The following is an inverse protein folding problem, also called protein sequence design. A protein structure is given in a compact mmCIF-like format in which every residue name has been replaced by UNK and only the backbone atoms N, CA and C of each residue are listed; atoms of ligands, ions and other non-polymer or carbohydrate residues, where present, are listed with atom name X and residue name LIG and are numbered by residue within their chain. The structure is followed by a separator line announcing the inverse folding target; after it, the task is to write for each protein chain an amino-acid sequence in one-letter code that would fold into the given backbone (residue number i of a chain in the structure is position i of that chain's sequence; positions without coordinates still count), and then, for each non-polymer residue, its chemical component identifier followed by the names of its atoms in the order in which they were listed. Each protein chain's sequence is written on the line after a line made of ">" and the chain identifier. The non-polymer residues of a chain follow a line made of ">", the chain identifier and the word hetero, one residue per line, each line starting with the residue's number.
data_IF_466462248940
#
_entry.id   IF_466462248940
#
_cell.length_a   1.000
_cell.length_b   1.000
_cell.length_c   1.000
_cell.angle_alpha   90.00
_cell.angle_beta   90.00
_cell.angle_gamma   90.00
#
_symmetry.space_group_name_H-M   'P 1'
#
loop_
_entity.id
_entity.type
_entity.pdbx_description
1 polymer ?
#
# COMPACT_ATOMS: atom_id res chain seq x y z
N UNK A 1 9.53 -6.69 40.80
CA UNK A 1 9.46 -6.91 39.65
C UNK A 1 8.05 -6.02 38.88
N UNK A 2 6.83 -6.06 39.41
CA UNK A 2 6.01 -5.08 39.60
C UNK A 2 6.20 -3.86 38.81
N UNK A 3 7.30 -3.21 39.33
CA UNK A 3 7.11 -1.76 38.89
C UNK A 3 8.12 -1.52 37.29
N UNK A 4 8.73 -2.17 36.99
CA UNK A 4 8.78 -2.15 35.50
C UNK A 4 8.04 -2.47 34.28
N UNK A 5 7.65 -3.56 34.71
CA UNK A 5 6.23 -4.06 33.45
C UNK A 5 4.95 -3.05 33.53
N UNK A 6 4.73 -1.93 34.78
CA UNK A 6 4.24 -0.77 34.75
C UNK A 6 4.72 0.23 33.62
N UNK A 7 5.29 0.45 34.16
CA UNK A 7 6.49 1.84 33.52
C UNK A 7 6.60 1.40 31.95
N UNK A 8 6.62 0.24 31.34
CA UNK A 8 6.47 -0.36 29.91
C UNK A 8 5.79 -0.38 29.60
N UNK A 9 4.57 -0.72 29.91
CA UNK A 9 3.25 -0.78 29.27
C UNK A 9 2.74 0.91 29.11
N UNK A 10 3.02 1.61 30.78
CA UNK A 10 2.59 2.98 30.19
C UNK A 10 3.05 3.68 28.88
N UNK A 11 4.65 3.32 28.59
CA UNK A 11 5.56 3.63 27.44
C UNK A 11 5.09 3.44 26.30
N UNK A 12 4.24 1.78 26.03
CA UNK A 12 3.83 1.52 24.77
C UNK A 12 3.06 2.04 24.79
N UNK A 13 1.60 2.69 25.55
CA UNK A 13 0.66 2.97 25.30
C UNK A 13 0.55 4.34 24.90
N UNK A 14 1.67 4.94 25.49
CA UNK A 14 1.72 6.35 25.25
C UNK A 14 2.50 6.35 23.65
N UNK A 15 3.82 5.92 22.99
CA UNK A 15 3.45 5.58 22.07
C UNK A 15 2.61 5.34 20.87
N UNK A 16 1.71 4.03 21.37
CA UNK A 16 0.56 3.94 20.70
C UNK A 16 -0.03 5.25 20.32
N UNK A 17 -0.35 6.52 21.21
CA UNK A 17 -1.06 7.63 21.42
C UNK A 17 -0.54 8.33 20.37
N UNK A 18 0.88 8.55 20.59
CA UNK A 18 1.53 9.58 19.61
C UNK A 18 1.56 9.02 18.30
N UNK A 19 1.68 7.56 17.76
CA UNK A 19 1.38 7.25 16.54
C UNK A 19 0.31 7.51 16.16
N UNK A 20 -0.72 7.34 16.61
CA UNK A 20 -2.42 7.54 16.11
C UNK A 20 -2.19 8.83 15.75
N UNK A 21 -2.12 10.21 16.25
CA UNK A 21 -1.86 11.40 16.57
C UNK A 21 -1.05 11.76 14.94
N UNK A 22 -0.35 11.15 15.08
CA UNK A 22 0.75 11.74 13.30
C UNK A 22 0.18 10.94 12.36
N UNK A 23 -0.72 9.71 12.79
CA UNK A 23 -1.85 9.18 11.48
C UNK A 23 -2.95 9.92 11.12
N UNK A 24 -3.87 10.93 12.29
CA UNK A 24 -4.31 11.52 12.06
C UNK A 24 -4.05 13.29 11.38
N UNK A 25 -2.59 13.86 11.51
CA UNK A 25 -2.28 14.97 10.98
C UNK A 25 -1.67 14.48 9.97
N UNK A 26 -1.49 13.25 9.21
CA UNK A 26 -0.91 12.72 7.54
C UNK A 26 -2.13 12.53 7.15
N UNK A 27 -3.33 12.11 7.49
CA UNK A 27 -4.55 12.19 7.20
C UNK A 27 -4.59 13.77 6.45
N UNK A 28 -4.80 14.70 7.01
CA UNK A 28 -4.68 16.07 7.60
C UNK A 28 -3.79 16.38 5.96
N UNK A 29 -2.89 16.15 6.15
CA UNK A 29 -1.57 16.86 5.34
C UNK A 29 -2.42 16.04 3.37
N UNK A 30 -2.98 14.49 3.51
CA UNK A 30 -3.38 14.19 2.43
C UNK A 30 -4.48 14.81 1.93
N UNK A 31 -5.75 15.41 2.80
CA UNK A 31 -6.54 15.94 2.24
C UNK A 31 -6.76 17.67 1.56
N UNK A 32 -5.29 17.88 2.24
CA UNK A 32 -4.88 19.29 1.68
C UNK A 32 -3.99 18.69 -0.15
N UNK A 33 -3.35 17.92 -0.21
CA UNK A 33 -2.83 17.21 -1.40
C UNK A 33 -3.60 17.08 -2.61
N UNK A 34 -4.45 16.06 -2.34
CA UNK A 34 -5.41 15.77 -3.05
C UNK A 34 -6.55 16.62 -3.46
N UNK A 35 -7.25 16.73 -4.77
CA UNK A 35 -7.87 17.34 -5.35
C UNK A 35 -9.05 17.34 -5.04
N UNK A 36 -10.16 18.14 -4.64
CA UNK A 36 -11.73 18.47 -4.04
C UNK A 36 -12.25 17.03 -3.64
N UNK A 37 -12.52 16.22 -5.05
CA UNK A 37 -13.47 15.16 -5.43
C UNK A 37 -12.78 13.95 -4.67
N UNK A 38 -11.96 13.88 -4.72
CA UNK A 38 -10.59 12.76 -3.94
C UNK A 38 -10.92 12.87 -2.75
N UNK A 39 -10.48 14.17 -2.14
CA UNK A 39 -9.98 14.06 -0.60
C UNK A 39 -11.91 14.03 -0.06
N UNK A 40 -12.58 14.76 -0.60
CA UNK A 40 -13.95 14.03 0.18
C UNK A 40 -14.20 12.67 -0.06
N UNK A 41 -14.32 11.80 -0.80
CA UNK A 41 -14.16 10.54 -0.36
C UNK A 41 -13.73 9.74 0.54
N UNK A 42 -11.91 10.54 0.39
CA UNK A 42 -11.33 9.54 1.49
C UNK A 42 -11.37 10.17 2.83
N UNK A 43 -12.07 11.43 2.75
CA UNK A 43 -12.02 11.52 4.06
C UNK A 43 -13.39 11.16 4.82
N UNK A 44 -14.08 10.85 3.99
CA UNK A 44 -15.77 10.20 4.45
C UNK A 44 -15.55 9.24 4.68
N UNK A 45 -14.55 8.23 4.50
CA UNK A 45 -14.13 6.88 4.36
C UNK A 45 -13.58 6.45 5.60
N UNK A 46 -13.79 5.39 6.42
CA UNK A 46 -13.55 4.54 7.07
C UNK A 46 -12.12 4.24 7.48
N UNK A 47 -11.76 4.55 8.77
CA UNK A 47 -10.28 4.93 8.67
C UNK A 47 -9.90 3.56 9.58
N UNK A 48 -8.47 2.78 9.35
CA UNK A 48 -7.82 1.78 10.37
C UNK A 48 -6.24 2.53 10.81
N UNK A 49 -6.29 2.75 12.29
CA UNK A 49 -5.22 3.48 12.82
C UNK A 49 -4.42 2.40 13.42
N UNK A 50 -3.17 2.35 14.14
CA UNK A 50 -2.13 1.31 14.68
C UNK A 50 -3.26 1.47 16.00
N UNK A 51 -3.10 -0.20 16.55
CA UNK A 51 -2.17 -1.01 16.47
C UNK A 51 -2.84 -2.26 15.40
N UNK A 52 -3.64 -1.94 14.75
CA UNK A 52 -4.54 -2.78 13.63
C UNK A 52 -4.10 -2.37 12.55
N UNK A 53 -3.59 -0.89 11.52
CA UNK A 53 -2.86 -0.87 10.76
C UNK A 53 -1.72 -1.91 10.22
N UNK A 54 -0.82 -1.86 11.70
CA UNK A 54 0.04 -2.82 12.18
C UNK A 54 -0.06 -4.29 11.31
N UNK A 55 -1.20 -5.35 12.03
CA UNK A 55 -1.46 -6.35 11.83
C UNK A 55 -2.15 -6.64 10.71
N UNK A 56 -2.98 -5.83 9.76
CA UNK A 56 -2.83 -5.59 8.38
C UNK A 56 -2.03 -5.66 7.70
N UNK A 57 -0.60 -4.95 7.60
CA UNK A 57 0.55 -4.75 6.72
C UNK A 57 1.17 -6.39 7.36
N UNK A 58 1.23 -6.88 8.11
CA UNK A 58 1.54 -7.78 8.75
C UNK A 58 1.34 -9.40 8.20
N UNK A 59 -0.20 -9.68 8.22
CA UNK A 59 -0.92 -10.37 7.05
C UNK A 59 -0.42 -10.12 5.61
N UNK A 60 -0.39 -9.46 5.10
CA UNK A 60 0.67 -8.92 3.94
C UNK A 60 1.69 -9.24 3.46
N UNK A 61 2.58 -9.46 4.68
CA UNK A 61 3.97 -9.57 4.35
C UNK A 61 3.97 -11.05 4.90
N UNK A 62 3.20 -11.98 5.78
CA UNK A 62 3.34 -13.39 6.25
C UNK A 62 2.83 -14.07 4.79
N UNK A 63 1.86 -13.52 4.48
CA UNK A 63 1.15 -13.93 2.87
C UNK A 63 2.21 -14.41 1.02
N UNK A 64 3.62 -13.22 1.99
CA UNK A 64 5.14 -13.11 1.04
C UNK A 64 5.84 -13.57 1.61
N UNK A 65 6.09 -14.25 2.98
CA UNK A 65 6.76 -14.77 4.01
C UNK A 65 8.03 -13.84 4.04
N UNK A 66 7.15 -12.79 4.25
CA UNK A 66 8.20 -11.71 4.84
C UNK A 66 9.38 -11.14 3.51
N UNK A 67 9.36 -11.60 2.26
CA UNK A 67 10.14 -11.37 1.16
C UNK A 67 9.61 -10.26 0.30
N UNK A 68 8.75 -9.77 0.58
CA UNK A 68 7.83 -8.77 -0.03
C UNK A 68 9.07 -7.62 -0.98
N UNK A 69 10.17 -7.07 0.10
CA UNK A 69 10.96 -6.28 -0.12
C UNK A 69 12.22 -6.57 -0.26
N UNK A 70 12.95 -7.76 -0.40
CA UNK A 70 13.99 -8.69 -0.11
C UNK A 70 13.78 -8.58 -1.94
N UNK A 71 15.79 -8.75 -2.89
CA UNK A 71 15.78 -8.87 -4.01
C UNK A 71 15.31 -10.08 -4.70
N UNK A 72 15.86 -11.12 -3.68
CA UNK A 72 15.11 -12.30 -4.33
C UNK A 72 13.06 -12.72 -4.91
N UNK A 73 12.65 -11.53 -3.84
CA UNK A 73 11.59 -11.78 -4.16
C UNK A 73 10.91 -11.78 -6.01
N UNK A 74 11.74 -10.96 -6.53
CA UNK A 74 11.09 -10.43 -8.13
C UNK A 74 11.54 -11.76 -8.69
N UNK A 75 12.14 -12.75 -7.98
CA UNK A 75 13.33 -14.36 -9.02
C UNK A 75 11.76 -15.33 -8.36
N UNK A 76 11.80 -15.04 -6.67
CA UNK A 76 10.84 -16.25 -6.78
C UNK A 76 9.45 -16.20 -6.71
N UNK A 77 8.92 -15.07 -7.14
CA UNK A 77 7.59 -14.70 -7.03
C UNK A 77 7.16 -14.05 -8.36
N UNK A 78 7.70 -14.35 -9.66
CA UNK A 78 7.99 -13.54 -10.98
C UNK A 78 6.62 -13.61 -11.09
N UNK A 79 6.01 -14.59 -11.10
CA UNK A 79 4.51 -14.89 -11.51
C UNK A 79 3.15 -13.66 -11.54
N UNK A 80 3.72 -13.25 -9.95
CA UNK A 80 2.79 -11.88 -9.60
C UNK A 80 3.66 -10.80 -9.51
N UNK A 81 4.91 -10.62 -10.11
CA UNK A 81 5.28 -9.37 -10.58
C UNK A 81 5.69 -9.06 -11.47
N UNK A 82 5.21 -7.70 -11.76
CA UNK A 82 5.47 -7.07 -12.91
C UNK A 82 6.43 -5.19 -12.75
N UNK A 83 7.02 -5.56 -14.02
CA UNK A 83 8.12 -4.54 -13.84
C UNK A 83 7.65 -3.64 -14.91
N UNK A 84 7.91 -1.69 -14.92
CA UNK A 84 7.27 -1.19 -15.56
C UNK A 84 8.40 0.11 -15.82
N UNK A 85 8.80 0.62 -16.84
CA UNK A 85 10.12 1.84 -16.86
C UNK A 85 9.06 2.82 -16.71
N UNK A 86 8.01 3.32 -17.48
CA UNK A 86 7.36 4.37 -17.21
C UNK A 86 6.05 4.79 -16.17
N UNK A 87 5.92 5.93 -15.97
CA UNK A 87 4.19 5.87 -14.79
C UNK A 87 3.42 5.57 -15.62
N UNK A 88 2.98 5.81 -16.98
CA UNK A 88 1.56 5.72 -17.74
C UNK A 88 1.57 4.64 -17.90
N UNK A 89 2.45 3.56 -18.05
CA UNK A 89 2.57 1.75 -18.30
C UNK A 89 2.23 1.95 -17.16
N UNK A 90 2.38 1.88 -15.28
CA UNK A 90 1.77 1.49 -14.20
C UNK A 90 0.41 2.02 -14.15
N UNK A 91 -0.23 2.96 -14.56
CA UNK A 91 -1.13 3.74 -14.68
C UNK A 91 -2.02 3.12 -15.19
N UNK A 92 -1.72 2.61 -16.78
CA UNK A 92 -2.76 2.22 -17.31
C UNK A 92 -2.80 0.69 -17.36
N UNK A 93 -1.49 -0.32 -16.58
CA UNK A 93 -1.81 -1.58 -16.27
C UNK A 93 -2.56 -1.56 -14.79
N UNK A 94 -2.75 -1.06 -13.73
CA UNK A 94 -3.80 -0.87 -12.69
C UNK A 94 -5.10 -0.18 -13.09
N UNK A 95 -5.40 0.61 -14.27
CA UNK A 95 -6.54 0.85 -14.16
C UNK A 95 -7.26 -0.25 -14.74
N UNK A 96 -6.78 -0.92 -15.87
CA UNK A 96 -7.12 -2.10 -16.44
C UNK A 96 -7.43 -2.98 -15.51
N UNK A 97 -7.47 -3.01 -14.46
CA UNK A 97 -7.57 -4.52 -13.53
C UNK A 97 -9.09 -4.52 -13.12
N UNK A 98 -10.03 -5.54 -13.93
CA UNK A 98 -10.88 -5.67 -13.44
C UNK A 98 -11.33 -6.27 -11.93
N UNK A 99 -12.18 -5.58 -11.52
CA UNK A 99 -11.98 -5.72 -10.05
C UNK A 99 -14.11 -5.94 -9.30
N UNK A 100 -13.88 -6.90 -8.67
CA UNK A 100 -15.68 -6.77 -8.11
C UNK A 100 -15.60 -5.43 -6.99
N UNK A 101 -16.93 -5.09 -7.35
CA UNK A 101 -17.18 -4.13 -6.51
C UNK A 101 -17.33 -4.47 -4.78
N UNK A 102 -15.96 -4.12 -4.31
CA UNK A 102 -15.83 -4.63 -2.96
C UNK A 102 -15.00 -3.78 -2.12
N UNK A 103 -14.86 -3.41 -0.83
CA UNK A 103 -14.19 -2.45 0.36
C UNK A 103 -13.01 -2.90 -0.25
N UNK A 104 -11.61 -2.10 0.10
CA UNK A 104 -10.64 -2.64 -0.34
C UNK A 104 -9.94 -1.52 1.07
N UNK A 105 -8.58 -2.31 1.55
CA UNK A 105 -7.89 -1.45 2.29
C UNK A 105 -6.52 -0.48 1.30
N UNK A 106 -6.82 0.57 1.07
CA UNK A 106 -6.03 1.71 0.76
C UNK A 106 -4.77 2.44 1.42
N UNK A 107 -3.76 2.37 1.37
CA UNK A 107 -2.66 2.53 2.03
C UNK A 107 -1.94 3.29 1.21
N UNK A 108 -1.66 4.84 1.56
CA UNK A 108 -0.30 5.26 1.03
C UNK A 108 0.77 4.76 1.61
N UNK A 109 2.37 4.29 1.09
CA UNK A 109 3.28 3.85 1.70
C UNK A 109 4.22 5.38 2.06
N UNK A 110 3.56 6.35 2.82
CA UNK A 110 4.16 7.32 3.42
C UNK A 110 4.14 8.12 4.48
N UNK A 111 4.78 7.85 5.23
CA UNK A 111 5.65 8.06 6.72
C UNK A 111 4.44 7.36 7.23
N UNK A 112 3.48 8.28 8.42
CA UNK A 112 2.98 7.86 9.72
C UNK A 112 1.21 7.93 8.97
N UNK A 113 1.19 7.15 7.42
CA UNK A 113 -0.28 6.91 7.25
C UNK A 113 -0.90 6.12 7.16
N UNK A 114 -2.70 6.29 7.65
CA UNK A 114 -3.42 5.46 7.97
C UNK A 114 -3.56 4.31 7.19
N UNK A 115 -4.81 3.30 7.11
CA UNK A 115 -5.54 2.16 5.97
C UNK A 115 -6.70 3.89 6.06
N UNK A 116 -7.35 3.53 4.57
CA UNK A 116 -8.40 4.67 3.95
C UNK A 116 -9.51 2.42 3.73
N UNK A 117 -10.73 2.76 4.32
CA UNK A 117 -11.51 1.59 3.54
C UNK A 117 -12.40 2.25 2.83
N UNK A 118 -12.55 2.14 1.34
CA UNK A 118 -12.65 2.53 -0.34
C UNK A 118 -13.27 1.30 -0.86
N UNK A 119 -14.15 1.80 -1.95
CA UNK A 119 -14.06 0.84 -3.11
C UNK A 119 -13.41 0.63 -3.83
N UNK A 120 -13.13 -0.36 -3.98
CA UNK A 120 -12.11 -0.93 -5.02
C UNK A 120 -12.27 -0.25 -6.13
N UNK A 121 -13.10 -0.40 -6.99
CA UNK A 121 -13.40 0.16 -8.07
C UNK A 121 -13.09 1.73 -8.38
N UNK A 122 -13.32 2.33 -7.00
CA UNK A 122 -13.22 3.57 -7.02
C UNK A 122 -11.63 4.05 -6.88
N UNK A 123 -11.06 2.99 -5.68
CA UNK A 123 -9.58 2.97 -6.13
C UNK A 123 -8.56 2.68 -7.20
N UNK A 124 -9.33 2.06 -8.12
CA UNK A 124 -8.91 1.77 -9.51
C UNK A 124 -8.64 2.72 -10.42
N UNK A 125 -9.97 3.12 -10.38
CA UNK A 125 -10.40 4.13 -11.32
C UNK A 125 -9.95 5.55 -11.32
N UNK A 126 -9.56 5.95 -9.78
CA UNK A 126 -8.68 7.20 -9.22
C UNK A 126 -7.15 6.55 -9.37
N UNK A 127 -6.21 6.20 -9.63
CA UNK A 127 -5.29 5.46 -9.51
C UNK A 127 -4.16 6.82 -9.22
N UNK A 128 -4.49 6.92 -10.86
CA UNK A 128 -3.48 8.03 -11.63
C UNK A 128 -3.76 9.00 -10.82
N UNK A 129 -4.69 9.83 -10.50
CA UNK A 129 -4.64 10.78 -9.50
C UNK A 129 -4.04 10.66 -7.98
N UNK A 130 -4.34 9.59 -7.30
CA UNK A 130 -4.49 8.98 -6.21
C UNK A 130 -2.75 9.09 -6.18
N UNK A 131 -1.73 8.45 -7.52
CA UNK A 131 -0.96 8.37 -7.09
C UNK A 131 0.26 9.42 -7.36
N UNK A 132 0.50 10.33 -8.37
CA UNK A 132 0.85 10.80 -8.68
C UNK A 132 0.74 12.12 -7.80
N UNK A 133 -0.65 12.55 -7.13
CA UNK A 133 -0.57 13.51 -5.83
C UNK A 133 0.57 13.17 -4.92
N UNK A 134 0.38 12.16 -4.86
CA UNK A 134 1.63 11.53 -3.80
C UNK A 134 2.66 11.27 -4.38
N UNK A 135 3.32 12.11 -4.95
CA UNK A 135 4.85 11.77 -5.54
C UNK A 135 5.15 10.55 -5.90
N UNK A 136 4.16 9.40 -6.75
CA UNK A 136 4.53 8.57 -7.14
C UNK A 136 5.12 7.35 -5.73
N UNK A 137 5.13 7.57 -4.39
CA UNK A 137 5.04 6.77 -3.35
C UNK A 137 3.94 5.48 -3.49
N UNK A 138 4.97 4.33 -2.74
CA UNK A 138 4.11 3.23 -2.71
C UNK A 138 2.77 3.30 -2.80
N UNK A 139 1.23 2.65 -3.46
CA UNK A 139 0.35 2.30 -2.85
C UNK A 139 0.04 1.00 -3.00
N UNK A 140 -1.33 0.66 -1.98
CA UNK A 140 -1.41 -0.54 -2.07
C UNK A 140 -3.16 -0.25 -1.94
N UNK A 141 -2.99 -1.44 -2.57
CA UNK A 141 -4.90 -1.47 -2.63
C UNK A 141 -5.15 -3.30 -2.40
N UNK A 142 -5.97 -3.52 -1.33
CA UNK A 142 -5.95 -5.21 -0.95
C UNK A 142 -7.32 -5.27 -0.16
N UNK A 143 -8.10 -6.20 -0.87
CA UNK A 143 -9.19 -6.88 -0.13
C UNK A 143 -9.29 -7.13 1.10
N UNK A 144 -10.28 -6.65 1.84
CA UNK A 144 -10.71 -6.96 2.84
C UNK A 144 -10.28 -8.46 3.80
N UNK A 145 -10.76 -9.29 2.94
CA UNK A 145 -9.92 -10.51 3.19
C UNK A 145 -8.59 -11.09 2.36
N UNK A 146 -8.28 -10.50 1.88
CA UNK A 146 -6.65 -10.48 1.98
C UNK A 146 -6.55 -11.50 -0.06
N UNK A 147 -7.85 -11.96 -0.45
CA UNK A 147 -7.60 -12.71 -1.21
C UNK A 147 -7.33 -12.25 -2.99
N UNK A 148 -7.03 -10.95 -2.84
CA UNK A 148 -6.27 -10.19 -4.18
C UNK A 148 -5.88 -8.67 -3.19
N UNK A 149 -4.48 -8.41 -3.92
CA UNK A 149 -4.10 -7.34 -3.64
C UNK A 149 -3.14 -6.71 -5.10
N UNK A 150 -2.76 -5.38 -5.05
CA UNK A 150 -1.95 -4.50 -6.14
C UNK A 150 -1.46 -3.17 -4.60
N UNK A 151 0.48 -4.02 -5.02
CA UNK A 151 1.01 -3.24 -4.41
C UNK A 151 1.62 -2.62 -5.29
N UNK A 152 1.37 -1.25 -5.75
CA UNK A 152 2.72 -0.64 -7.00
C UNK A 152 3.92 0.15 -5.70
N UNK A 153 4.91 -0.16 -6.27
CA UNK A 153 6.03 0.61 -5.49
C UNK A 153 7.07 0.77 -6.64
N UNK A 154 7.91 1.93 -6.06
CA UNK A 154 9.30 2.33 -6.98
C UNK A 154 10.66 1.65 -6.29
N UNK A 155 10.52 1.04 -7.49
CA UNK A 155 12.20 0.54 -7.21
C UNK A 155 13.04 0.98 -7.94
N UNK A 156 13.86 1.56 -7.06
CA UNK A 156 15.36 2.22 -7.30
C UNK A 156 16.44 1.08 -7.56
N UNK A 157 16.23 0.54 -8.72
CA UNK A 157 16.91 -0.71 -9.34
C UNK A 157 18.53 0.23 -10.67
N UNK A 158 18.89 -0.87 -10.73
CA UNK A 158 19.96 -0.68 -12.33
C UNK A 158 19.02 -1.90 -13.04
N UNK A 159 18.64 -1.35 -13.92
CA UNK A 159 18.41 -2.41 -15.24
C UNK A 159 18.94 -2.06 -16.22
N UNK A 160 20.12 -3.45 -16.62
CA UNK A 160 20.69 -2.83 -17.59
C UNK A 160 20.06 -3.00 -18.97
N UNK A 161 20.61 -1.73 -19.91
CA UNK A 161 19.97 -0.96 -20.82
C UNK A 161 18.45 -1.22 -20.74
N UNK A 162 17.84 -0.42 -19.65
CA UNK A 162 16.89 0.57 -19.58
C UNK A 162 16.56 1.92 -20.89
N UNK A 163 15.44 1.88 -20.96
CA UNK A 163 15.21 3.08 -22.09
C UNK A 163 15.01 4.24 -21.15
N UNK A 164 14.95 3.89 -19.79
CA UNK A 164 14.38 4.94 -19.23
C UNK A 164 15.67 6.21 -18.36
N UNK A 165 15.82 7.01 -18.83
CA UNK A 165 16.73 7.87 -18.41
C UNK A 165 16.96 8.26 -17.19
N UNK A 166 15.76 8.17 -16.25
CA UNK A 166 15.73 8.27 -14.97
C UNK A 166 16.56 7.42 -14.05
N UNK A 167 16.17 6.03 -14.42
CA UNK A 167 16.36 4.73 -13.89
C UNK A 167 16.11 4.52 -12.37
N UNK A 168 14.34 4.86 -12.78
CA UNK A 168 13.45 4.76 -11.72
C UNK A 168 12.79 3.43 -12.75
N UNK A 169 12.68 2.23 -11.72
CA UNK A 169 11.36 1.33 -11.84
C UNK A 169 10.29 1.31 -11.46
N UNK A 170 9.23 0.71 -11.79
CA UNK A 170 7.99 0.40 -10.86
C UNK A 170 8.03 -0.75 -11.00
N UNK A 171 7.20 -1.48 -10.03
CA UNK A 171 7.11 -2.71 -9.23
C UNK A 171 5.60 -2.78 -8.76
N UNK A 172 4.71 -4.02 -9.64
CA UNK A 172 4.06 -3.81 -9.19
C UNK A 172 3.64 -5.39 -9.21
N UNK A 173 3.28 -5.68 -7.46
CA UNK A 173 2.68 -6.70 -6.96
C UNK A 173 1.21 -7.44 -6.99
N UNK A 174 0.69 -7.86 -7.89
CA UNK A 174 -0.80 -8.44 -7.88
C UNK A 174 -0.92 -9.87 -7.37
N UNK A 175 -1.70 -10.29 -6.90
CA UNK A 175 -2.34 -11.67 -6.67
C UNK A 175 -4.52 -11.35 -6.62
N UNK A 176 -4.57 -12.60 -6.69
CA UNK A 176 -6.29 -12.89 -7.36
C UNK A 176 -6.03 -14.41 -6.81
N UNK A 177 -7.57 -14.99 -6.34
CA UNK A 177 -7.58 -16.35 -5.76
C UNK A 177 -7.13 -17.38 -7.15
N UNK A 178 -7.54 -17.31 -7.91
CA UNK A 178 -6.80 -18.05 -9.27
C UNK A 178 -5.26 -17.88 -8.54
N UNK A 179 -4.72 -16.94 -8.48
CA UNK A 179 -3.11 -17.73 -8.22
C UNK A 179 -2.92 -18.16 -6.84
N UNK A 180 -3.59 -18.77 -6.37
CA UNK A 180 -3.03 -19.47 -5.42
C UNK A 180 -2.92 -21.29 -5.69
N UNK A 181 -3.07 -21.37 -6.98
CA UNK A 181 -2.25 -22.44 -7.91
C UNK A 181 -0.79 -22.89 -7.45
N UNK A 182 -0.39 -21.66 -7.27
CA UNK A 182 1.22 -21.62 -7.51
C UNK A 182 2.00 -21.50 -6.32
N UNK A 183 1.39 -21.80 -5.09
CA UNK A 183 1.94 -21.43 -3.79
C UNK A 183 1.86 -22.70 -3.00
N UNK A 184 1.81 -23.64 -3.55
CA UNK A 184 2.00 -25.06 -2.83
C UNK A 184 3.29 -25.76 -3.29
#
# INVERSE_FOLDING_TARGET
>A
MQRGEIMDERKRRMQQKIQVVKQKNQRTNLMNLFPKHISSVIEKSELITSPELERILNKVHEKWNYELHKVDFAIKYRDFRKEFSWEHEVIDYVQRIDFENKLVYLFFGIGDCPIFIVDGKWALMNFSILWEHINNYPIWIISQDFSFGILVSRYLGYLKHDPNPKEIFYAITKWDQESKGLLN
#
